data_IF_108211517008
#
_entry.id   IF_108211517008
#
_cell.length_a   1.000
_cell.length_b   1.000
_cell.length_c   1.000
_cell.angle_alpha   90.00
_cell.angle_beta   90.00
_cell.angle_gamma   90.00
#
_symmetry.space_group_name_H-M   'P 1'
#
loop_
_entity.id
_entity.type
_entity.pdbx_description
1 polymer ?
#
# COMPACT_ATOMS: atom_id res chain seq x y z
N UNK A 1 14.25 14.67 -1.51
CA UNK A 1 12.84 15.34 -2.54
C UNK A 1 12.29 14.18 -2.27
N UNK A 2 10.93 14.69 -2.69
CA UNK A 2 9.93 13.69 -2.88
C UNK A 2 10.66 13.14 -4.38
N UNK A 3 10.17 12.21 -4.90
CA UNK A 3 10.47 11.56 -6.37
C UNK A 3 9.26 11.63 -6.95
N UNK A 4 9.04 12.43 -7.93
CA UNK A 4 7.77 12.71 -9.13
C UNK A 4 7.50 11.48 -10.27
N UNK A 5 8.71 11.07 -10.34
CA UNK A 5 8.91 10.01 -11.24
C UNK A 5 8.47 8.90 -10.20
N UNK A 6 7.62 8.03 -10.41
CA UNK A 6 7.91 6.45 -10.29
C UNK A 6 6.79 5.89 -8.91
N UNK A 7 6.09 7.10 -8.55
CA UNK A 7 5.04 6.90 -7.08
C UNK A 7 3.99 7.51 -7.51
N UNK A 8 3.13 6.81 -6.81
CA UNK A 8 1.41 6.89 -7.08
C UNK A 8 1.26 8.09 -6.19
N UNK A 9 -0.06 8.96 -7.05
CA UNK A 9 -0.08 10.13 -6.33
C UNK A 9 -0.02 10.15 -5.52
N UNK A 10 0.56 11.70 -4.69
CA UNK A 10 0.62 11.88 -3.13
C UNK A 10 -0.56 12.05 -2.25
N UNK A 11 -1.76 11.93 -2.65
CA UNK A 11 -3.07 11.99 -1.78
C UNK A 11 -3.27 10.02 -1.53
N UNK A 12 -3.12 9.19 -2.62
CA UNK A 12 -3.66 8.07 -2.37
C UNK A 12 -2.72 7.47 -1.64
N UNK A 13 -1.35 7.74 -1.38
CA UNK A 13 -0.25 7.08 -0.23
C UNK A 13 -0.59 7.75 0.90
N UNK A 14 -1.19 8.89 1.12
CA UNK A 14 -1.71 9.24 2.26
C UNK A 14 -2.48 9.13 2.92
N UNK A 15 -3.83 8.85 2.20
CA UNK A 15 -4.74 8.26 2.44
C UNK A 15 -4.69 7.05 2.88
N UNK A 16 -3.86 5.92 1.87
CA UNK A 16 -2.97 4.95 1.97
C UNK A 16 -2.28 4.37 3.36
N UNK A 17 -2.17 5.67 4.17
CA UNK A 17 -1.45 5.93 5.39
C UNK A 17 0.04 5.67 5.49
N UNK A 18 0.68 6.28 4.01
CA UNK A 18 2.11 6.10 3.87
C UNK A 18 2.83 6.82 4.00
N UNK A 19 3.77 7.84 4.50
CA UNK A 19 4.68 8.88 4.36
C UNK A 19 6.15 8.23 4.18
N UNK A 20 6.49 9.21 2.82
CA UNK A 20 8.02 8.90 2.42
C UNK A 20 9.12 9.15 3.34
N UNK A 21 9.73 8.15 3.06
CA UNK A 21 10.98 8.03 4.32
C UNK A 21 12.33 8.52 3.78
N UNK A 22 12.38 9.69 2.58
CA UNK A 22 13.29 10.26 2.30
C UNK A 22 14.13 9.60 0.98
N UNK A 23 14.17 7.86 1.14
CA UNK A 23 14.13 7.09 0.37
C UNK A 23 14.48 7.01 -0.88
N UNK A 24 14.99 6.99 -2.24
CA UNK A 24 14.29 5.84 -3.56
C UNK A 24 12.61 6.69 -3.22
N UNK A 25 11.78 5.28 -3.92
CA UNK A 25 10.43 5.26 -3.84
C UNK A 25 9.62 4.55 -2.63
N UNK A 26 10.36 5.00 -1.52
CA UNK A 26 10.08 3.74 -0.40
C UNK A 26 9.15 4.91 0.43
N UNK A 27 7.91 4.43 0.68
CA UNK A 27 7.16 4.55 1.89
C UNK A 27 6.04 3.94 2.70
N UNK A 28 6.45 4.38 4.07
CA UNK A 28 6.29 3.48 5.12
C UNK A 28 5.23 3.81 5.59
N UNK A 29 4.26 2.91 6.07
CA UNK A 29 2.80 3.12 7.41
C UNK A 29 3.27 3.78 8.70
N UNK A 30 2.20 4.40 8.23
CA UNK A 30 2.63 4.94 9.89
C UNK A 30 2.33 4.02 11.12
N UNK A 31 0.80 2.85 10.55
CA UNK A 31 0.40 2.13 11.91
C UNK A 31 0.96 0.77 11.77
N UNK A 32 1.23 0.18 11.02
CA UNK A 32 2.09 -1.36 10.76
C UNK A 32 3.25 -0.98 10.46
N UNK A 33 4.12 -0.26 10.12
CA UNK A 33 5.86 0.12 9.64
C UNK A 33 6.25 -0.66 8.47
N UNK A 34 4.77 -1.18 8.21
CA UNK A 34 4.97 -2.21 6.58
C UNK A 34 5.33 -1.12 5.31
N UNK A 35 6.81 -1.25 5.00
CA UNK A 35 7.13 -0.62 3.76
C UNK A 35 7.08 -1.32 2.18
N UNK A 36 6.57 -0.50 1.89
CA UNK A 36 6.30 -0.53 -0.23
C UNK A 36 7.41 -0.10 -1.26
N UNK A 37 8.10 -0.32 -1.90
CA UNK A 37 8.67 0.21 -2.59
C UNK A 37 8.26 -0.41 -3.95
N UNK A 38 9.16 0.40 -5.30
CA UNK A 38 9.22 -0.37 -6.95
C UNK A 38 7.62 -0.83 -7.29
N UNK A 39 6.59 0.35 -7.37
CA UNK A 39 5.54 0.84 -7.79
C UNK A 39 5.38 0.66 -9.27
N UNK A 40 4.20 0.16 -9.56
CA UNK A 40 4.12 -0.28 -11.11
C UNK A 40 2.96 1.10 -11.26
N UNK A 41 3.23 1.44 -12.78
CA UNK A 41 2.24 2.43 -12.98
C UNK A 41 0.60 2.12 -12.63
N UNK A 42 -0.07 0.97 -12.02
CA UNK A 42 -1.46 0.49 -12.00
C UNK A 42 -1.47 0.12 -10.69
N UNK A 43 -0.30 0.42 -9.99
CA UNK A 43 -0.63 0.13 -7.97
C UNK A 43 -1.42 0.80 -7.72
N UNK A 44 -2.06 0.13 -7.08
CA UNK A 44 -3.08 1.26 -6.21
C UNK A 44 -2.64 1.10 -4.87
N UNK A 45 -2.40 1.79 -3.93
CA UNK A 45 -1.57 2.29 -2.52
C UNK A 45 -2.63 1.56 -1.72
N UNK A 46 -3.40 1.65 -1.53
CA UNK A 46 -4.37 0.95 -0.89
C UNK A 46 -4.69 -0.83 -0.98
N UNK A 47 -5.16 -0.63 -1.81
CA UNK A 47 -4.78 -2.77 -2.79
C UNK A 47 -3.52 -3.32 -1.96
N UNK A 48 -2.31 -2.20 -2.14
CA UNK A 48 -0.99 -2.98 -2.68
C UNK A 48 -0.86 -3.35 -0.74
N UNK A 49 -0.70 -1.69 0.45
CA UNK A 49 -1.26 -2.14 1.68
C UNK A 49 -2.06 -3.05 2.11
N UNK A 50 -3.15 -3.61 1.67
CA UNK A 50 -3.77 -4.60 2.08
C UNK A 50 -2.89 -6.31 1.68
N UNK A 51 -2.97 -5.95 0.63
CA UNK A 51 -1.80 -7.43 -0.36
C UNK A 51 -0.78 -7.59 0.69
N UNK A 52 -0.05 -6.67 0.51
CA UNK A 52 1.55 -7.20 1.46
C UNK A 52 1.68 -6.62 2.85
N UNK A 53 0.63 -6.25 3.77
CA UNK A 53 0.28 -6.10 5.32
C UNK A 53 -1.26 -6.85 5.79
N UNK A 54 -1.30 -7.82 5.49
CA UNK A 54 -2.45 -8.41 5.84
C UNK A 54 -3.10 -8.60 7.56
N UNK A 55 -1.92 -8.25 8.23
CA UNK A 55 -2.08 -7.96 9.33
C UNK A 55 -2.19 -6.37 10.27
N UNK A 56 -2.38 -5.43 9.03
CA UNK A 56 -2.30 -3.81 9.02
C UNK A 56 -3.87 -3.83 9.41
N UNK A 57 -4.65 -3.55 10.26
CA UNK A 57 -5.77 -3.16 10.68
C UNK A 57 -6.09 -1.74 10.39
N UNK A 58 -5.50 -0.54 10.35
CA UNK A 58 -5.62 0.23 9.06
C UNK A 58 -5.63 0.09 7.63
N UNK A 59 -5.50 -0.81 7.33
CA UNK A 59 -4.90 -0.96 5.86
C UNK A 59 -6.65 -1.82 5.48
N UNK A 60 -7.29 -2.76 6.25
CA UNK A 60 -7.98 -3.86 6.47
C UNK A 60 -9.02 -3.06 6.44
N UNK A 61 -9.35 -2.27 7.57
CA UNK A 61 -10.84 -0.69 7.79
C UNK A 61 -10.53 0.49 6.40
N UNK A 62 -9.37 0.60 5.62
CA UNK A 62 -9.44 1.62 5.01
C UNK A 62 -9.92 0.36 3.48
N UNK A 63 -10.20 -0.51 3.03
CA UNK A 63 -9.93 -1.29 1.91
C UNK A 63 -11.38 -1.86 1.79
N UNK A 64 -12.01 -1.79 3.26
CA UNK A 64 -13.25 -2.68 3.43
C UNK A 64 -13.45 -3.88 3.35
N UNK A 65 -14.41 -5.00 3.95
CA UNK A 65 -13.87 -6.26 4.26
C UNK A 65 -13.85 -7.19 2.84
N UNK A 66 -15.12 -6.87 2.39
CA UNK A 66 -15.08 -7.49 1.48
C UNK A 66 -13.88 -7.45 0.33
N UNK A 67 -13.53 -6.09 -0.02
CA UNK A 67 -12.47 -5.90 -1.15
C UNK A 67 -11.21 -6.57 -0.38
N UNK A 68 -11.11 -6.66 0.79
CA UNK A 68 -9.90 -7.31 1.37
C UNK A 68 -9.83 -8.60 1.21
N UNK A 69 -10.71 -9.31 1.91
CA UNK A 69 -11.08 -10.80 1.34
C UNK A 69 -10.88 -10.94 0.04
N UNK A 70 -11.33 -10.45 -1.08
CA UNK A 70 -10.95 -10.50 -2.39
C UNK A 70 -9.42 -10.16 -2.68
N UNK A 71 -9.07 -9.86 -1.89
CA UNK A 71 -7.17 -9.64 -2.35
C UNK A 71 -6.71 -10.42 -1.87
N UNK A 72 -6.88 -10.72 -0.68
CA UNK A 72 -6.18 -11.96 0.08
C UNK A 72 -6.30 -13.48 -0.21
N UNK A 73 -7.52 -13.73 -1.02
CA UNK A 73 -8.08 -14.90 -1.71
C UNK A 73 -7.01 -14.72 -2.86
N UNK A 74 -7.14 -13.60 -3.89
CA UNK A 74 -6.47 -13.96 -4.93
C UNK A 74 -4.76 -13.89 -5.23
N UNK A 75 -4.35 -13.55 -3.47
CA UNK A 75 -3.07 -13.55 -3.59
C UNK A 75 -2.68 -14.65 -3.43
N UNK A 76 -3.26 -15.80 -2.17
CA UNK A 76 -3.11 -16.76 -1.47
C UNK A 76 -3.51 -18.13 -3.15
N UNK A 77 -3.91 -17.67 -4.12
CA UNK A 77 -4.41 -18.43 -5.64
C UNK A 77 -3.33 -18.48 -6.51
N UNK A 78 -2.39 -17.47 -6.02
CA UNK A 78 -0.96 -16.71 -7.10
C UNK A 78 0.65 -17.85 -6.10
N UNK A 79 0.02 -18.32 -5.21
CA UNK A 79 0.79 -18.81 -4.30
C UNK A 79 0.99 -19.95 -4.85
#
# INVERSE_FOLDING_TARGET
TWPIEDLPPVDDLVRAGFFYTGTKTIVTCFYCNGSLQNWGPNDNPMTEHARWFPHCAYARQLCGEELYRKIQESKRAQQ
#
